data_IF_429683890139
#
_entry.id   IF_429683890139
#
_cell.length_a   1.000
_cell.length_b   1.000
_cell.length_c   1.000
_cell.angle_alpha   90.00
_cell.angle_beta   90.00
_cell.angle_gamma   90.00
#
_symmetry.space_group_name_H-M   'P 1'
#
loop_
_entity.id
_entity.type
_entity.pdbx_description
1 polymer ?
#
# COMPACT_ATOMS: atom_id res chain seq x y z
N UNK A 1 -3.34 -1.24 -21.83
CA UNK A 1 -4.66 -0.48 -21.27
C UNK A 1 -3.99 -0.57 -19.79
N UNK A 2 -4.03 0.87 -19.53
CA UNK A 2 -3.14 1.31 -18.31
C UNK A 2 -4.81 2.15 -17.34
N UNK A 3 -4.83 1.98 -16.57
CA UNK A 3 -6.12 2.80 -15.35
C UNK A 3 -6.33 4.10 -15.86
N UNK A 4 -7.92 4.88 -15.77
CA UNK A 4 -7.26 5.68 -16.23
C UNK A 4 -7.26 6.89 -14.94
N UNK A 5 -6.63 8.14 -15.21
CA UNK A 5 -6.06 8.99 -14.16
C UNK A 5 -7.36 9.57 -13.79
N UNK A 6 -8.72 9.25 -13.26
CA UNK A 6 -9.89 9.19 -12.48
C UNK A 6 -9.17 8.97 -11.38
N UNK A 7 -8.30 8.91 -10.17
CA UNK A 7 -8.48 9.50 -8.77
C UNK A 7 -8.03 10.57 -7.90
N UNK A 8 -8.62 11.70 -9.02
CA UNK A 8 -9.21 12.96 -8.41
C UNK A 8 -9.82 12.96 -7.47
N UNK A 9 -9.47 12.70 -5.91
CA UNK A 9 -10.46 12.59 -5.04
C UNK A 9 -9.93 14.28 -4.00
N UNK A 10 -10.62 14.77 -3.99
CA UNK A 10 -10.10 15.84 -3.54
C UNK A 10 -9.20 15.81 -2.13
N UNK A 11 -8.45 16.29 -1.41
CA UNK A 11 -7.86 16.26 -0.37
C UNK A 11 -8.32 17.01 1.16
N UNK A 12 -9.35 16.22 1.40
CA UNK A 12 -9.39 16.24 3.03
C UNK A 12 -8.07 15.50 3.34
N UNK A 13 -7.67 16.57 4.71
CA UNK A 13 -6.89 16.02 5.38
C UNK A 13 -7.29 14.72 6.18
N UNK A 14 -7.40 13.37 5.99
CA UNK A 14 -7.74 12.25 6.55
C UNK A 14 -6.56 11.81 6.46
N UNK A 15 -6.23 11.15 7.48
CA UNK A 15 -5.03 10.06 7.39
C UNK A 15 -5.49 8.82 6.18
N UNK A 16 -3.90 8.78 5.74
CA UNK A 16 -3.89 7.62 4.78
C UNK A 16 -4.23 6.46 5.48
N UNK A 17 -5.35 5.63 4.86
CA UNK A 17 -5.74 4.69 5.19
C UNK A 17 -5.27 3.23 4.80
N UNK A 18 -4.42 3.44 3.54
CA UNK A 18 -3.72 2.32 2.74
C UNK A 18 -2.95 1.17 4.16
N UNK A 19 -3.66 0.21 4.10
CA UNK A 19 -2.86 -1.15 4.73
C UNK A 19 -2.99 -1.13 6.60
N UNK A 20 -4.34 0.18 6.48
CA UNK A 20 -5.31 0.06 7.85
C UNK A 20 -6.70 -0.32 7.39
N UNK A 21 -7.20 0.14 6.91
CA UNK A 21 -8.22 -0.46 6.53
C UNK A 21 -8.98 -0.89 4.99
N UNK A 22 -7.80 -0.70 4.17
CA UNK A 22 -7.93 -1.09 2.97
C UNK A 22 -6.38 -2.12 2.53
N UNK A 23 -7.21 -3.28 1.74
CA UNK A 23 -6.17 -4.05 1.10
C UNK A 23 -6.26 -4.30 -0.73
N UNK A 24 -5.61 -3.91 -1.33
CA UNK A 24 -5.82 -4.64 -2.57
C UNK A 24 -5.01 -5.88 -2.90
N UNK A 25 -5.75 -6.69 -3.54
CA UNK A 25 -5.70 -7.80 -3.71
C UNK A 25 -5.30 -8.04 -5.59
N UNK A 26 -4.63 -8.23 -6.11
CA UNK A 26 -4.38 -8.91 -7.60
C UNK A 26 -4.96 -10.03 -7.62
N UNK A 27 -5.39 -10.56 -9.26
CA UNK A 27 -5.89 -12.01 -9.53
C UNK A 27 -4.55 -12.70 -9.54
N UNK A 28 -3.14 -12.21 -9.48
CA UNK A 28 -2.33 -12.62 -9.01
C UNK A 28 -1.90 -13.91 -7.61
N UNK A 29 -2.76 -13.23 -7.00
CA UNK A 29 -2.68 -13.37 -4.98
C UNK A 29 -1.80 -12.42 -4.12
N UNK A 30 -0.95 -11.58 -4.99
CA UNK A 30 -0.50 -10.29 -4.28
C UNK A 30 -1.09 -9.20 -3.92
N UNK A 31 -0.95 -9.26 -2.30
CA UNK A 31 -1.65 -8.19 -1.69
C UNK A 31 -0.27 -6.98 -1.36
N UNK A 32 -1.57 -5.96 -1.83
CA UNK A 32 -0.73 -4.43 -1.35
C UNK A 32 -1.70 -3.42 -0.84
N UNK A 33 -0.65 -2.36 -0.01
CA UNK A 33 -1.74 -1.65 1.04
C UNK A 33 -2.36 -0.31 0.33
N UNK A 34 -2.54 0.16 -1.39
CA UNK A 34 -3.17 0.43 -2.05
C UNK A 34 -2.90 0.46 -3.56
N UNK A 35 -3.45 0.75 -4.36
CA UNK A 35 -3.44 1.19 -5.51
C UNK A 35 -1.74 1.74 -6.45
N UNK A 36 -1.92 2.87 -5.69
CA UNK A 36 -0.42 3.17 -6.25
C UNK A 36 0.77 2.54 -5.96
N UNK A 37 0.68 1.85 -5.00
CA UNK A 37 2.13 0.75 -4.48
C UNK A 37 2.15 -0.68 -5.07
N UNK A 38 1.06 -1.08 -5.98
CA UNK A 38 0.80 -2.34 -6.64
C UNK A 38 2.34 -2.85 -7.45
N UNK A 39 3.24 -1.37 -8.15
CA UNK A 39 4.00 -1.54 -8.89
C UNK A 39 5.70 -2.25 -8.32
N UNK A 40 5.58 -1.84 -6.84
CA UNK A 40 6.67 -2.03 -6.05
C UNK A 40 6.85 -3.60 -5.79
N UNK A 41 7.52 -4.14 -6.39
CA UNK A 41 7.82 -5.42 -6.38
C UNK A 41 9.41 -6.06 -5.40
N UNK A 42 9.77 -4.82 -5.09
CA UNK A 42 10.64 -5.03 -3.68
C UNK A 42 9.61 -5.88 -2.73
N UNK A 43 8.49 -5.96 -2.36
CA UNK A 43 7.92 -6.32 -1.01
C UNK A 43 7.31 -7.59 -1.42
N UNK A 44 7.33 -7.92 -2.84
CA UNK A 44 6.29 -9.10 -3.23
C UNK A 44 6.43 -10.72 -2.21
N UNK A 45 7.89 -10.53 -1.16
CA UNK A 45 7.62 -11.79 -0.37
C UNK A 45 7.22 -11.49 0.60
N UNK A 46 5.92 -12.35 1.30
CA UNK A 46 5.34 -12.98 2.32
C UNK A 46 4.30 -11.76 2.04
N UNK A 47 3.50 -11.55 0.76
CA UNK A 47 2.28 -10.87 0.62
C UNK A 47 1.33 -11.79 -0.51
N UNK A 48 1.48 -13.04 -0.73
CA UNK A 48 0.68 -14.21 -1.51
C UNK A 48 -0.50 -14.52 -0.73
N UNK A 49 -1.80 -14.36 -0.79
CA UNK A 49 -3.05 -14.92 -0.19
C UNK A 49 -3.15 -16.65 -0.24
N UNK A 50 -1.91 -16.92 -1.57
CA UNK A 50 -1.97 -18.54 -2.04
C UNK A 50 -0.89 -19.07 -0.82
N UNK A 51 -0.26 -18.50 -0.69
CA UNK A 51 1.07 -18.79 0.17
C UNK A 51 0.52 -18.69 1.98
N UNK A 52 0.06 -17.42 2.27
CA UNK A 52 -0.13 -16.94 3.58
C UNK A 52 -1.53 -16.69 3.96
N UNK A 53 -2.45 -16.54 5.07
CA UNK A 53 -3.71 -16.10 5.30
C UNK A 53 -3.48 -14.81 5.20
N UNK A 54 -4.58 -13.88 4.94
CA UNK A 54 -4.79 -12.40 4.79
C UNK A 54 -4.32 -12.01 6.23
N UNK A 55 -4.63 -12.31 7.01
CA UNK A 55 -4.49 -11.98 8.45
C UNK A 55 -2.35 -11.69 8.92
N UNK A 56 -2.20 -12.86 8.65
CA UNK A 56 -1.32 -13.07 8.69
C UNK A 56 0.03 -12.28 8.07
N UNK A 57 -0.63 -12.30 6.10
CA UNK A 57 -0.38 -11.08 5.56
C UNK A 57 -0.41 -9.65 6.30
N UNK A 58 -1.56 -9.55 6.83
CA UNK A 58 -2.36 -7.71 7.10
C UNK A 58 -1.14 -7.39 8.48
N UNK A 59 -0.72 -8.36 9.23
CA UNK A 59 0.39 -8.43 10.31
C UNK A 59 1.32 -8.22 10.18
N UNK A 60 1.83 -9.56 9.51
CA UNK A 60 3.48 -9.25 9.62
C UNK A 60 4.15 -8.98 8.16
N UNK A 61 3.52 -8.71 7.00
CA UNK A 61 4.36 -8.10 6.10
C UNK A 61 4.90 -6.76 5.82
N UNK A 62 6.01 -6.51 5.49
CA UNK A 62 7.35 -5.64 5.88
C UNK A 62 6.23 -4.42 5.27
N UNK A 63 5.72 -4.67 3.69
CA UNK A 63 4.66 -3.55 3.05
C UNK A 63 3.90 -3.02 3.96
N UNK A 64 3.55 -3.71 4.70
CA UNK A 64 1.97 -3.27 5.75
C UNK A 64 2.52 -2.57 6.75
N UNK A 65 3.48 -3.00 7.65
CA UNK A 65 4.10 -2.62 8.65
C UNK A 65 4.54 -1.38 8.34
N UNK A 66 5.41 -1.10 7.01
CA UNK A 66 6.13 0.03 7.18
C UNK A 66 5.26 1.10 6.70
N UNK A 67 4.03 0.86 5.97
CA UNK A 67 3.15 2.06 5.22
C UNK A 67 2.69 2.07 7.02
N UNK A 68 1.84 1.51 8.03
CA UNK A 68 1.11 1.88 8.95
C UNK A 68 2.14 2.88 10.00
N UNK A 69 3.66 2.34 9.79
CA UNK A 69 4.40 3.33 10.83
C UNK A 69 4.31 4.69 10.29
N UNK A 70 4.13 5.04 8.32
CA UNK A 70 4.44 6.24 8.30
C UNK A 70 3.04 6.57 8.21
N UNK A 71 1.72 6.04 8.31
CA UNK A 71 0.80 7.06 8.57
C UNK A 71 0.16 7.89 9.53
N UNK A 72 1.19 7.85 10.32
CA UNK A 72 1.29 8.69 11.54
C UNK A 72 1.30 9.78 11.57
N UNK A 73 1.75 10.31 10.68
CA UNK A 73 2.34 11.84 10.85
C UNK A 73 1.85 13.29 9.72
N UNK A 74 0.93 12.40 8.84
CA UNK A 74 0.81 13.68 7.43
C UNK A 74 -0.23 13.09 6.61
N UNK A 75 -0.98 14.02 6.43
CA UNK A 75 -2.25 14.38 4.95
C UNK A 75 -1.82 14.19 3.72
N UNK A 76 -0.46 13.78 3.11
CA UNK A 76 -0.08 13.14 2.55
C UNK A 76 -0.47 11.98 1.65
N UNK A 77 -0.67 11.98 0.41
CA UNK A 77 -0.49 10.32 -0.29
C UNK A 77 0.69 9.79 0.25
N UNK A 78 0.79 8.36 0.65
CA UNK A 78 1.86 8.06 0.69
C UNK A 78 3.31 7.42 -0.14
N UNK A 79 1.90 6.88 -1.53
CA UNK A 79 2.59 6.31 -2.58
C UNK A 79 3.61 7.74 -2.95
N UNK A 80 3.01 9.20 -3.05
CA UNK A 80 3.92 10.15 -3.17
C UNK A 80 5.04 10.52 -2.58
N UNK A 81 5.34 9.69 -0.94
CA UNK A 81 6.43 9.69 -0.35
C UNK A 81 7.38 9.04 -1.02
N UNK A 82 7.01 7.84 -1.06
CA UNK A 82 7.88 6.71 -1.66
C UNK A 82 8.55 6.64 -2.77
N UNK A 83 7.11 7.15 -3.88
CA UNK A 83 7.92 7.59 -5.19
C UNK A 83 8.91 8.95 -5.32
N UNK A 84 8.95 10.02 -4.53
CA UNK A 84 9.47 11.14 -4.42
C UNK A 84 10.94 10.93 -3.69
N UNK A 85 11.08 9.55 -3.35
CA UNK A 85 12.35 9.61 -2.65
C UNK A 85 13.07 10.28 -1.53
N UNK A 86 11.74 10.58 -0.88
CA UNK A 86 11.78 10.96 0.78
C UNK A 86 11.94 9.62 1.78
N UNK A 87 11.60 8.71 1.47
CA UNK A 87 11.28 7.41 1.78
C UNK A 87 12.47 6.16 0.99
N UNK A 88 13.18 5.68 1.72
CA UNK A 88 14.00 4.28 1.21
C UNK A 88 13.82 3.23 2.74
N UNK A 89 12.80 2.66 1.39
CA UNK A 89 11.77 1.48 2.54
C UNK A 89 13.32 0.13 2.08
#
# INVERSE_FOLDING_TARGET
MGSPFNEFKNRVDHPCSAGRKVILIRPDGYTYPCVGLKHLNKFNNGNNIYEYSLEKIWRYSQIFQKIRKYNSSNSNCITQRIMNNKLRI
#
